data_IF_614021135177
#
_entry.id   IF_614021135177
#
_cell.length_a   1.000
_cell.length_b   1.000
_cell.length_c   1.000
_cell.angle_alpha   90.00
_cell.angle_beta   90.00
_cell.angle_gamma   90.00
#
_symmetry.space_group_name_H-M   'P 1'
#
loop_
_entity.id
_entity.type
_entity.pdbx_description
1 polymer ?
#
# COMPACT_ATOMS: atom_id res chain seq x y z
N UNK A 1 -10.44 -10.07 11.63
CA UNK A 1 -10.31 -8.90 10.23
C UNK A 1 -8.82 -8.66 10.32
N UNK A 2 -8.73 -7.65 8.80
CA UNK A 2 -7.26 -7.62 8.33
C UNK A 2 -5.73 -7.23 8.91
N UNK A 3 -6.00 -6.55 10.69
CA UNK A 3 -5.93 -6.54 11.60
C UNK A 3 -5.14 -7.10 12.54
N UNK A 4 -6.29 -7.87 12.79
CA UNK A 4 -5.99 -9.47 13.65
C UNK A 4 -5.27 -10.28 12.95
N UNK A 5 -5.12 -10.64 11.45
CA UNK A 5 -4.26 -11.11 10.50
C UNK A 5 -3.16 -11.04 10.63
N UNK A 6 -3.01 -9.53 10.27
CA UNK A 6 -1.34 -8.70 10.53
C UNK A 6 -0.76 -8.68 11.72
N UNK A 7 -1.44 -9.00 13.02
CA UNK A 7 -0.91 -9.30 14.20
C UNK A 7 -0.75 -10.98 14.17
N UNK A 8 -1.29 -11.88 13.57
CA UNK A 8 -0.95 -12.93 14.00
C UNK A 8 0.27 -13.43 12.64
N UNK A 9 0.33 -12.66 11.69
CA UNK A 9 1.58 -13.05 10.43
C UNK A 9 2.67 -12.28 11.42
N UNK A 10 2.60 -11.38 11.67
CA UNK A 10 3.91 -11.13 12.19
C UNK A 10 3.86 -11.37 13.83
N UNK A 11 3.84 -12.30 14.60
CA UNK A 11 4.32 -13.09 15.64
C UNK A 11 4.73 -14.62 15.17
N UNK A 12 4.36 -14.93 13.68
CA UNK A 12 4.33 -16.19 13.17
C UNK A 12 5.93 -16.03 12.73
N UNK A 13 6.38 -14.66 11.87
CA UNK A 13 7.63 -14.82 11.28
C UNK A 13 8.38 -13.72 11.95
N UNK A 14 7.88 -13.50 13.48
CA UNK A 14 9.01 -12.65 14.39
C UNK A 14 9.02 -11.05 13.85
N UNK A 15 8.19 -10.44 13.24
CA UNK A 15 8.39 -9.31 12.78
C UNK A 15 8.78 -9.11 11.78
N UNK A 16 9.20 -10.42 10.61
CA UNK A 16 9.75 -10.36 9.33
C UNK A 16 9.25 -9.65 8.06
N UNK A 17 8.07 -10.03 8.38
CA UNK A 17 6.95 -9.75 7.57
C UNK A 17 5.94 -8.69 7.91
N UNK A 18 6.07 -7.30 7.09
CA UNK A 18 5.65 -6.54 7.54
C UNK A 18 4.61 -5.93 6.52
N UNK A 19 3.79 -5.42 6.69
CA UNK A 19 2.52 -4.59 6.07
C UNK A 19 3.01 -3.43 5.53
N UNK A 20 3.23 -3.11 3.96
CA UNK A 20 3.76 -1.42 3.23
C UNK A 20 2.29 -1.26 2.31
N UNK A 21 1.43 -1.78 2.45
CA UNK A 21 0.05 -1.26 1.61
C UNK A 21 -0.24 -1.95 0.97
N UNK A 22 -1.17 -1.67 -0.28
CA UNK A 22 -2.03 -2.32 -0.81
C UNK A 22 -1.81 -2.52 -2.18
N UNK A 23 -2.74 -3.71 -2.59
CA UNK A 23 -2.59 -3.92 -4.27
C UNK A 23 -3.93 -3.72 -4.70
N UNK A 24 -4.27 -3.53 -6.04
CA UNK A 24 -5.65 -3.80 -6.63
C UNK A 24 -5.15 -3.46 -8.20
N UNK A 25 -6.09 -4.42 -8.46
CA UNK A 25 -6.25 -4.23 -10.71
C UNK A 25 -7.45 -3.50 -10.76
N UNK A 26 -6.85 -2.26 -11.88
CA UNK A 26 -8.09 -2.00 -12.31
C UNK A 26 -8.38 -2.85 -13.90
N UNK A 27 -9.80 -2.16 -14.19
CA UNK A 27 -10.73 -3.28 -15.04
C UNK A 27 -10.07 -3.17 -16.43
N UNK A 28 -10.79 -3.98 -17.69
CA UNK A 28 -9.96 -3.87 -18.91
C UNK A 28 -10.21 -2.36 -19.34
N UNK A 29 -9.65 -1.80 -20.41
CA UNK A 29 -9.72 -0.16 -20.83
C UNK A 29 -9.35 0.71 -19.83
N UNK A 30 -9.20 0.57 -18.88
CA UNK A 30 -8.88 1.96 -18.08
C UNK A 30 -6.96 1.79 -17.77
N UNK A 31 -6.51 2.83 -17.34
CA UNK A 31 -5.42 2.82 -17.05
C UNK A 31 -4.96 2.61 -15.89
N UNK A 32 -3.34 1.90 -15.60
CA UNK A 32 -2.98 1.78 -14.38
C UNK A 32 -2.99 2.94 -13.12
N UNK A 33 -2.70 4.25 -13.95
CA UNK A 33 -2.33 5.13 -13.04
C UNK A 33 -3.16 5.35 -11.97
N UNK A 34 -2.65 5.94 -11.01
CA UNK A 34 -3.29 6.55 -9.79
C UNK A 34 -4.53 7.26 -10.32
N UNK A 35 -5.99 7.14 -9.63
CA UNK A 35 -6.78 7.88 -9.19
C UNK A 35 -7.03 8.62 -8.49
N UNK A 36 -7.58 9.93 -7.95
CA UNK A 36 -7.48 10.63 -7.05
C UNK A 36 -7.69 9.78 -5.76
N UNK A 37 -8.52 8.85 -5.60
CA UNK A 37 -8.50 8.06 -4.52
C UNK A 37 -7.31 7.41 -4.17
N UNK A 38 -6.85 6.72 -5.47
CA UNK A 38 -5.60 6.02 -4.67
C UNK A 38 -4.56 6.75 -4.48
N UNK A 39 -4.24 7.93 -4.64
CA UNK A 39 -4.00 8.84 -4.28
C UNK A 39 -3.70 9.20 -2.92
N UNK A 40 -5.01 9.64 -2.84
CA UNK A 40 -5.65 10.07 -0.96
C UNK A 40 -5.13 8.48 -0.50
N UNK A 41 -5.33 7.26 -0.48
CA UNK A 41 -5.21 6.38 0.05
C UNK A 41 -4.12 5.66 0.32
N UNK A 42 -2.78 6.04 -0.53
CA UNK A 42 -1.41 5.78 -1.07
C UNK A 42 -1.39 6.45 0.44
N UNK A 43 -1.83 8.05 0.79
CA UNK A 43 -1.08 9.05 1.47
C UNK A 43 -1.58 9.10 2.71
N UNK A 44 -2.69 8.49 3.15
CA UNK A 44 -3.24 7.36 4.39
C UNK A 44 -2.21 6.59 4.85
N UNK A 45 -2.31 5.68 4.24
CA UNK A 45 -1.10 4.38 4.40
C UNK A 45 0.13 4.79 4.80
N UNK A 46 0.62 6.22 4.49
CA UNK A 46 1.97 6.71 4.59
C UNK A 46 2.20 7.08 5.71
N UNK A 47 1.08 7.57 6.05
CA UNK A 47 0.80 8.48 7.62
C UNK A 47 0.55 7.32 8.03
N UNK A 48 0.05 6.68 8.69
CA UNK A 48 0.15 5.27 9.25
C UNK A 48 1.27 4.55 9.05
N UNK A 49 1.67 4.10 8.00
CA UNK A 49 3.00 3.34 7.87
C UNK A 49 4.47 4.49 9.13
N UNK A 50 4.35 5.75 9.12
CA UNK A 50 5.39 6.48 9.50
C UNK A 50 5.56 6.56 10.76
N UNK A 51 4.45 5.88 11.91
CA UNK A 51 5.16 5.53 12.95
C UNK A 51 6.01 4.40 13.31
N UNK A 52 6.21 3.51 12.37
CA UNK A 52 7.35 2.42 11.99
C UNK A 52 8.39 2.72 11.09
N UNK A 53 8.43 4.02 10.52
CA UNK A 53 9.87 4.47 9.57
C UNK A 53 9.57 3.71 8.45
N UNK A 54 9.12 3.05 8.58
CA UNK A 54 8.33 2.70 6.29
C UNK A 54 7.63 3.59 5.66
N UNK A 55 7.87 3.39 4.37
CA UNK A 55 7.08 3.80 3.02
C UNK A 55 5.76 3.43 2.86
N UNK A 56 5.03 3.54 2.28
CA UNK A 56 3.84 2.94 2.03
C UNK A 56 4.29 2.60 0.57
N UNK A 57 3.50 1.56 -0.06
CA UNK A 57 3.19 1.21 -1.23
C UNK A 57 2.44 0.73 -1.67
N UNK A 58 1.95 0.80 -3.22
CA UNK A 58 0.87 0.91 -3.68
C UNK A 58 1.04 -0.13 -5.10
N UNK A 59 0.11 -0.68 -5.57
CA UNK A 59 0.46 -1.44 -6.63
C UNK A 59 -0.93 -1.69 -7.58
N UNK A 60 -1.02 -1.43 -8.99
CA UNK A 60 -1.63 -1.14 -9.42
C UNK A 60 -1.33 -1.77 -10.75
N UNK A 61 -2.71 -3.32 -11.17
CA UNK A 61 -2.21 -3.87 -12.16
C UNK A 61 -3.30 -4.04 -13.22
N UNK A 62 -3.50 -3.67 -14.59
CA UNK A 62 -4.52 -3.68 -15.54
C UNK A 62 -3.34 -4.33 -17.12
N UNK A 63 -4.42 -3.96 -18.41
CA UNK A 63 -4.34 -4.10 -19.52
C UNK A 63 -3.19 -2.60 -19.90
N UNK A 64 -3.00 -2.06 -19.02
CA UNK A 64 -1.80 -0.82 -19.05
C UNK A 64 -0.14 -1.24 -18.49
N UNK A 65 -0.38 -2.55 -18.03
CA UNK A 65 1.03 -3.04 -17.32
C UNK A 65 0.52 -3.06 -15.61
N UNK A 66 1.96 -2.76 -15.01
CA UNK A 66 1.84 -2.69 -13.85
C UNK A 66 2.81 -1.41 -13.18
N UNK A 67 1.86 -0.79 -12.34
CA UNK A 67 2.74 0.31 -11.71
C UNK A 67 2.78 0.31 -10.17
N UNK A 68 3.55 0.97 -9.94
CA UNK A 68 4.33 0.84 -8.62
C UNK A 68 4.54 2.11 -8.15
N UNK A 69 3.99 2.66 -6.68
CA UNK A 69 4.57 3.94 -5.80
C UNK A 69 4.80 3.58 -5.22
N UNK A 70 5.41 4.10 -4.40
CA UNK A 70 6.28 4.45 -2.96
C UNK A 70 5.79 5.95 -2.03
N UNK A 71 5.47 6.02 -1.25
CA UNK A 71 5.24 7.39 -0.80
C UNK A 71 5.91 7.57 0.56
N UNK A 72 6.66 8.27 0.95
CA UNK A 72 6.59 8.23 2.59
C UNK A 72 5.56 9.60 2.72
N UNK A 73 5.64 9.69 4.70
CA UNK A 73 4.38 10.00 4.80
C UNK A 73 5.29 12.03 4.93
N UNK A 74 4.17 12.89 5.03
CA UNK A 74 4.89 14.33 4.61
C UNK A 74 5.74 14.75 5.72
N UNK A 75 6.94 15.21 6.01
CA UNK A 75 7.18 16.07 7.35
C UNK A 75 6.88 16.93 7.49
N UNK A 76 6.10 17.19 8.58
CA UNK A 76 5.45 18.41 8.91
C UNK A 76 6.61 19.89 9.34
#
# INVERSE_FOLDING_TARGET
>A
GVGEELIRISKLTGGRVIYLGEWHSHPPNCSTSMSTRDEILLSQIADFQAAEGFPALMLIVGDSGVQVYLQEALDD
#
